data_IF_212183779079
#
_entry.id   IF_212183779079
#
_cell.length_a   1.000
_cell.length_b   1.000
_cell.length_c   1.000
_cell.angle_alpha   90.00
_cell.angle_beta   90.00
_cell.angle_gamma   90.00
#
_symmetry.space_group_name_H-M   'P 1'
#
loop_
_entity.id
_entity.type
_entity.pdbx_description
1 polymer ?
#
# COMPACT_ATOMS: atom_id res chain seq x y z
N UNK A 1 -15.59 17.37 -8.96
CA UNK A 1 -14.62 16.64 -8.15
C UNK A 1 -14.71 15.67 -8.26
N UNK A 2 -12.98 14.99 -8.42
CA UNK A 2 -12.95 14.20 -8.34
C UNK A 2 -12.91 13.12 -7.46
N UNK A 3 -13.89 11.76 -7.11
CA UNK A 3 -13.74 10.63 -6.20
C UNK A 3 -12.75 9.88 -6.42
N UNK A 4 -11.34 10.22 -6.81
CA UNK A 4 -10.85 8.89 -7.33
C UNK A 4 -9.70 9.64 -6.92
N UNK A 5 -9.29 11.16 -6.06
CA UNK A 5 -8.03 11.38 -5.30
C UNK A 5 -7.31 10.93 -4.03
N UNK A 6 -6.41 10.98 -4.20
CA UNK A 6 -5.29 9.72 -2.84
C UNK A 6 -4.79 11.09 -2.67
N UNK A 7 -4.09 10.98 -1.41
CA UNK A 7 -2.45 11.34 -1.06
C UNK A 7 -2.14 10.72 -0.20
N UNK A 8 -1.03 10.29 -0.65
CA UNK A 8 0.40 9.60 -0.26
C UNK A 8 0.95 10.02 0.87
N UNK A 9 0.35 9.88 2.08
CA UNK A 9 1.16 10.64 3.36
C UNK A 9 1.79 9.87 3.88
N UNK A 10 2.25 9.12 3.60
CA UNK A 10 3.43 8.73 3.67
C UNK A 10 3.68 7.44 3.53
N UNK A 11 5.29 7.23 3.02
CA UNK A 11 5.99 6.00 2.35
C UNK A 11 6.89 5.24 3.29
N UNK A 12 6.34 3.83 3.37
CA UNK A 12 6.40 2.82 4.50
C UNK A 12 7.63 2.12 3.84
N UNK A 13 7.54 1.78 2.23
CA UNK A 13 8.52 1.18 2.13
C UNK A 13 7.99 0.25 0.81
N UNK A 14 9.19 -0.26 0.28
CA UNK A 14 9.06 -0.81 -1.21
C UNK A 14 8.92 -2.39 -0.81
N UNK A 15 7.97 -3.38 -0.93
CA UNK A 15 8.64 -4.40 -0.98
C UNK A 15 8.92 -5.59 -1.82
N UNK A 16 8.37 -5.10 -3.48
CA UNK A 16 9.64 -5.85 -4.23
C UNK A 16 9.55 -4.72 -5.81
N UNK A 17 9.95 -4.72 -6.52
CA UNK A 17 10.85 -4.47 -7.83
C UNK A 17 9.63 -5.14 -8.65
N UNK A 18 9.14 -4.38 -9.60
CA UNK A 18 8.47 -5.39 -10.65
C UNK A 18 8.80 -4.77 -11.91
N UNK A 19 8.23 -5.36 -12.92
CA UNK A 19 8.81 -4.98 -13.97
C UNK A 19 8.55 -3.84 -14.59
N UNK A 20 9.53 -2.34 -15.40
CA UNK A 20 8.71 -1.33 -15.96
C UNK A 20 8.94 -0.68 -14.63
N UNK A 21 9.69 -0.59 -13.54
CA UNK A 21 9.78 0.17 -12.63
C UNK A 21 8.14 0.20 -11.80
N UNK A 22 7.72 -1.00 -11.64
CA UNK A 22 5.90 -1.20 -11.17
C UNK A 22 6.73 -1.58 -10.00
N UNK A 23 6.30 -0.89 -8.98
CA UNK A 23 6.34 -1.47 -7.75
C UNK A 23 5.76 -1.71 -6.82
N UNK A 24 5.61 -2.86 -5.93
CA UNK A 24 4.83 -3.27 -4.95
C UNK A 24 5.46 -2.58 -3.59
N UNK A 25 4.24 -1.42 -3.04
CA UNK A 25 4.95 -0.64 -1.74
C UNK A 25 3.82 -0.55 -1.12
N UNK A 26 4.52 -0.31 0.06
CA UNK A 26 3.41 -0.24 1.60
C UNK A 26 3.13 1.32 1.95
N UNK A 27 2.45 2.11 1.91
CA UNK A 27 2.27 3.15 1.92
C UNK A 27 0.99 3.47 2.66
N UNK A 28 1.07 4.58 3.75
CA UNK A 28 -0.17 5.38 4.48
C UNK A 28 -0.58 6.30 3.40
N UNK A 29 -2.06 5.97 2.86
CA UNK A 29 -2.86 6.64 2.13
C UNK A 29 -4.29 7.36 2.25
N UNK A 30 -4.54 8.43 1.99
CA UNK A 30 -5.64 8.89 1.83
C UNK A 30 -6.29 8.79 0.93
N UNK A 31 -7.73 8.36 0.91
CA UNK A 31 -8.34 8.20 -0.29
C UNK A 31 -9.58 9.32 -0.14
N UNK A 32 -10.01 10.33 -1.03
CA UNK A 32 -11.16 11.00 -0.94
C UNK A 32 -10.71 11.57 0.00
N UNK A 33 -9.70 12.43 0.88
CA UNK A 33 -9.96 12.97 1.69
C UNK A 33 -10.31 12.48 3.07
N UNK A 34 -10.53 11.11 2.89
CA UNK A 34 -10.60 10.29 4.12
C UNK A 34 -9.56 10.12 5.25
N UNK A 35 -9.63 9.84 6.16
CA UNK A 35 -8.36 9.40 7.17
C UNK A 35 -7.74 8.50 6.48
N UNK A 36 -6.50 8.20 6.75
CA UNK A 36 -5.14 7.28 6.00
C UNK A 36 -5.62 5.98 6.68
N UNK A 37 -5.19 4.67 5.32
CA UNK A 37 -4.97 3.80 5.73
C UNK A 37 -4.03 3.52 5.19
N UNK A 38 -2.88 2.29 6.00
CA UNK A 38 -2.08 0.75 4.89
C UNK A 38 -2.78 0.70 3.99
N UNK A 39 -1.71 1.14 3.01
CA UNK A 39 -2.29 0.05 1.71
C UNK A 39 -0.98 -0.55 0.58
N UNK A 40 -1.55 -1.56 0.33
CA UNK A 40 -0.49 -2.39 -0.22
C UNK A 40 -0.96 -2.63 -1.72
N UNK A 41 -0.54 -1.95 -2.53
CA UNK A 41 -0.17 -2.10 -3.98
C UNK A 41 0.80 -1.97 -4.88
N UNK A 42 0.84 -2.21 -6.02
CA UNK A 42 1.80 -1.73 -7.40
C UNK A 42 1.96 -0.16 -7.87
N UNK A 43 2.64 0.20 -7.77
CA UNK A 43 2.77 1.74 -8.52
C UNK A 43 3.54 2.03 -9.29
N UNK A 44 2.63 2.64 -10.38
CA UNK A 44 3.53 3.24 -11.63
C UNK A 44 5.31 4.22 -11.33
N UNK A 45 6.17 4.50 -11.79
CA UNK A 45 7.51 4.67 -11.76
C UNK A 45 7.07 6.29 -10.91
N UNK A 46 6.08 6.98 -11.74
CA UNK A 46 5.85 8.55 -11.16
C UNK A 46 4.36 8.59 -10.28
N UNK A 47 4.04 7.78 -9.72
CA UNK A 47 3.07 7.36 -8.86
C UNK A 47 1.75 7.72 -9.21
N UNK A 48 1.49 8.03 -10.75
CA UNK A 48 0.74 8.23 -11.76
C UNK A 48 -0.38 7.21 -11.73
N UNK A 49 -0.05 6.06 -11.54
CA UNK A 49 -0.60 5.02 -12.05
C UNK A 49 -0.68 3.78 -10.65
N UNK A 50 -1.68 3.08 -10.57
CA UNK A 50 -1.53 1.94 -9.67
C UNK A 50 -2.36 1.04 -9.85
N UNK A 51 -1.93 -0.35 -9.59
CA UNK A 51 -2.79 -1.66 -9.56
C UNK A 51 -3.81 -1.85 -8.31
N UNK A 52 -4.15 -2.88 -8.91
CA UNK A 52 -5.32 -3.49 -7.40
C UNK A 52 -4.68 -3.28 -6.17
N UNK A 53 -5.25 -3.71 -5.22
CA UNK A 53 -4.22 -3.31 -3.55
C UNK A 53 -5.60 -3.41 -2.84
N UNK A 54 -4.75 -3.73 -1.56
CA UNK A 54 -5.83 -3.95 -0.39
C UNK A 54 -5.04 -2.38 0.34
N UNK A 55 -6.09 -2.52 1.39
CA UNK A 55 -5.95 -1.48 2.18
C UNK A 55 -6.27 -1.97 3.43
N UNK A 56 -5.86 -1.54 4.41
CA UNK A 56 -5.74 -2.09 6.50
C UNK A 56 -5.77 -0.92 6.85
N UNK A 57 -6.67 -1.50 8.23
CA UNK A 57 -6.82 -1.05 9.08
C UNK A 57 -5.49 -0.72 9.81
N UNK A 58 -4.96 -0.54 10.96
CA UNK A 58 -3.57 -0.43 11.73
C UNK A 58 -4.03 -1.89 12.68
N UNK A 59 -5.14 -2.16 13.27
CA UNK A 59 -5.27 -3.27 13.95
C UNK A 59 -4.91 -4.50 13.00
N UNK A 60 -5.48 -4.62 11.41
CA UNK A 60 -5.48 -5.19 10.57
C UNK A 60 -4.24 -5.92 10.35
N UNK A 61 -3.24 -4.49 9.98
CA UNK A 61 -1.87 -4.28 9.39
C UNK A 61 -1.01 -5.31 10.79
N UNK A 62 -1.23 -5.52 12.23
CA UNK A 62 -0.71 -5.45 12.94
C UNK A 62 -1.11 -7.37 12.95
N UNK A 63 -2.14 -7.69 13.17
CA UNK A 63 -2.60 -8.38 12.83
C UNK A 63 -1.92 -9.67 11.89
N UNK A 64 -1.92 -8.84 10.22
CA UNK A 64 -0.91 -9.63 9.79
C UNK A 64 0.42 -9.80 9.77
N UNK A 65 1.17 -8.81 10.29
CA UNK A 65 2.38 -8.68 10.75
C UNK A 65 3.04 -9.78 12.29
N UNK A 66 1.80 -10.14 12.46
CA UNK A 66 1.94 -11.03 13.66
C UNK A 66 2.16 -12.29 13.14
N UNK A 67 0.67 -13.05 12.06
CA UNK A 67 0.79 -14.16 10.98
C UNK A 67 1.92 -14.02 10.45
N UNK A 68 2.21 -13.37 9.77
CA UNK A 68 3.71 -13.63 8.71
C UNK A 68 4.75 -13.90 10.01
N UNK A 69 4.99 -13.35 10.83
CA UNK A 69 5.88 -13.86 12.13
C UNK A 69 6.29 -14.98 12.31
N UNK A 70 4.72 -15.55 12.11
CA UNK A 70 4.85 -16.89 12.97
C UNK A 70 4.81 -17.93 11.56
N UNK A 71 5.06 -17.95 10.18
CA UNK A 71 4.72 -18.28 9.05
C UNK A 71 6.44 -18.79 8.81
N UNK A 72 6.62 -20.11 7.94
CA UNK A 72 7.73 -20.47 7.27
C UNK A 72 7.60 -20.07 5.68
N UNK A 73 8.25 -19.31 5.42
CA UNK A 73 7.98 -19.02 3.95
C UNK A 73 9.39 -19.52 3.43
N UNK A 74 8.50 -20.59 2.75
CA UNK A 74 9.76 -21.36 1.47
C UNK A 74 10.50 -20.81 0.06
#
# INVERSE_FOLDING_TARGET
MDDFSFKIEKSLGTVTEGKGGWNLELNLVSWGGRPAKYDLRSWSPDHQKMGKGSTFTKEELVALKNLLSTLEIE
#
